data_IF_902552992563
#
_entry.id   IF_902552992563
#
_cell.length_a   1.000
_cell.length_b   1.000
_cell.length_c   1.000
_cell.angle_alpha   90.00
_cell.angle_beta   90.00
_cell.angle_gamma   90.00
#
_symmetry.space_group_name_H-M   'P 1'
#
loop_
_entity.id
_entity.type
_entity.pdbx_description
1 polymer ?
#
# COMPACT_ATOMS: atom_id res chain seq x y z
N UNK A 1 -3.18 2.88 -36.40
CA UNK A 1 -4.51 3.19 -35.58
C UNK A 1 -3.38 2.42 -34.64
N UNK A 2 -3.35 3.30 -33.21
CA UNK A 2 -3.01 2.57 -32.02
C UNK A 2 -3.82 1.95 -31.77
N UNK A 3 -3.55 0.49 -31.86
CA UNK A 3 -4.42 -0.65 -31.13
C UNK A 3 -4.18 -0.45 -29.20
N UNK A 4 -5.19 0.02 -28.70
CA UNK A 4 -5.74 0.08 -27.25
C UNK A 4 -5.59 -1.08 -27.07
N UNK A 5 -4.99 -1.57 -26.01
CA UNK A 5 -4.26 -2.73 -25.41
C UNK A 5 -5.83 -3.25 -24.46
N UNK A 6 -6.51 -3.88 -24.84
CA UNK A 6 -7.74 -4.47 -24.38
C UNK A 6 -7.25 -4.52 -22.78
N UNK A 7 -8.06 -3.57 -21.99
CA UNK A 7 -8.42 -3.53 -20.37
C UNK A 7 -8.59 -5.21 -20.18
N UNK A 8 -8.08 -5.37 -19.31
CA UNK A 8 -8.28 -7.40 -18.93
C UNK A 8 -9.12 -7.11 -17.31
N UNK A 9 -10.32 -7.32 -17.59
CA UNK A 9 -11.65 -7.41 -16.66
C UNK A 9 -11.37 -8.30 -15.83
N UNK A 10 -11.14 -8.21 -14.67
CA UNK A 10 -11.03 -9.08 -13.63
C UNK A 10 -12.33 -9.38 -13.59
N UNK A 11 -12.90 -10.50 -13.56
CA UNK A 11 -13.71 -11.16 -12.67
C UNK A 11 -13.79 -11.87 -11.69
N UNK A 12 -14.73 -11.32 -10.54
CA UNK A 12 -15.13 -12.09 -9.21
C UNK A 12 -15.42 -13.42 -8.79
N UNK A 13 -14.89 -14.03 -7.90
CA UNK A 13 -15.18 -15.71 -7.96
C UNK A 13 -16.99 -15.46 -7.76
N UNK A 14 -17.79 -14.22 -7.16
CA UNK A 14 -19.46 -14.32 -7.51
C UNK A 14 -19.90 -14.10 -8.64
N UNK A 15 -19.17 -13.15 -9.54
CA UNK A 15 -19.43 -13.23 -10.78
C UNK A 15 -19.47 -14.34 -11.77
N UNK A 16 -18.49 -15.25 -11.48
CA UNK A 16 -18.66 -16.52 -12.13
C UNK A 16 -19.57 -17.00 -11.52
N UNK A 17 -19.75 -16.79 -10.34
CA UNK A 17 -21.01 -18.59 -10.12
C UNK A 17 -22.24 -18.36 -10.73
N UNK A 18 -22.54 -16.86 -10.25
CA UNK A 18 -23.89 -15.83 -10.76
C UNK A 18 -23.88 -16.69 -12.32
N UNK A 19 -22.81 -16.34 -13.26
CA UNK A 19 -23.31 -16.06 -14.40
C UNK A 19 -23.20 -17.89 -14.85
N UNK A 20 -22.79 -18.89 -14.04
CA UNK A 20 -22.73 -20.46 -14.56
C UNK A 20 -24.01 -20.96 -13.90
N UNK A 21 -24.57 -20.02 -12.72
CA UNK A 21 -26.05 -20.38 -12.46
C UNK A 21 -27.30 -19.94 -13.42
N UNK A 22 -27.22 -18.89 -13.88
CA UNK A 22 -27.85 -17.78 -14.96
C UNK A 22 -27.93 -18.72 -16.33
N UNK A 23 -26.90 -19.22 -16.41
CA UNK A 23 -26.26 -20.29 -17.69
C UNK A 23 -27.38 -21.31 -17.79
N UNK A 24 -27.30 -22.11 -16.26
CA UNK A 24 -28.00 -23.81 -15.93
C UNK A 24 -29.43 -23.61 -15.73
N UNK A 25 -29.73 -22.29 -15.61
CA UNK A 25 -31.29 -21.60 -15.20
C UNK A 25 -31.92 -21.14 -16.12
N UNK A 26 -31.04 -20.56 -17.20
CA UNK A 26 -31.60 -20.16 -18.68
C UNK A 26 -31.72 -21.23 -19.33
N UNK A 27 -32.62 -22.22 -20.26
CA UNK A 27 -32.83 -23.18 -21.26
C UNK A 27 -32.43 -22.45 -22.40
N UNK A 28 -30.86 -21.40 -22.78
CA UNK A 28 -30.28 -20.76 -23.68
C UNK A 28 -29.30 -21.82 -24.07
N UNK A 29 -29.67 -22.81 -25.22
CA UNK A 29 -28.97 -23.95 -25.47
C UNK A 29 -27.61 -23.14 -26.00
N UNK A 30 -27.25 -21.99 -26.93
CA UNK A 30 -26.42 -21.60 -27.17
C UNK A 30 -25.49 -20.58 -26.31
N UNK A 31 -24.17 -20.92 -25.74
CA UNK A 31 -23.21 -20.21 -25.35
C UNK A 31 -22.85 -18.90 -25.79
N UNK A 32 -22.51 -19.34 -26.96
CA UNK A 32 -21.71 -17.83 -27.62
C UNK A 32 -22.82 -16.65 -27.66
N UNK A 33 -24.46 -17.14 -27.80
CA UNK A 33 -25.25 -16.23 -28.00
C UNK A 33 -25.68 -15.69 -26.05
N UNK A 34 -25.52 -16.78 -24.63
CA UNK A 34 -25.78 -15.83 -23.47
C UNK A 34 -24.20 -15.25 -23.48
N UNK A 35 -22.73 -15.42 -24.10
CA UNK A 35 -21.52 -14.48 -23.88
C UNK A 35 -21.77 -13.12 -24.18
N UNK A 36 -22.50 -13.01 -25.75
CA UNK A 36 -23.24 -11.64 -26.05
C UNK A 36 -24.06 -10.89 -25.45
N UNK A 37 -24.80 -11.82 -24.88
CA UNK A 37 -25.73 -11.35 -24.13
C UNK A 37 -25.40 -10.75 -22.74
N UNK A 38 -24.14 -11.10 -21.86
CA UNK A 38 -23.94 -10.91 -20.48
C UNK A 38 -22.44 -10.10 -20.53
N UNK A 39 -22.41 -9.72 -22.07
CA UNK A 39 -21.15 -9.08 -22.52
C UNK A 39 -19.29 -9.81 -21.93
N UNK A 40 -19.49 -11.04 -22.19
CA UNK A 40 -18.63 -11.65 -21.63
C UNK A 40 -17.49 -12.15 -23.26
N UNK A 41 -17.13 -12.40 -23.04
CA UNK A 41 -15.54 -12.66 -24.11
C UNK A 41 -15.93 -14.26 -24.30
N UNK A 42 -16.41 -14.86 -25.08
CA UNK A 42 -15.82 -16.38 -25.78
C UNK A 42 -15.22 -16.92 -24.74
N UNK A 43 -14.13 -16.77 -25.50
CA UNK A 43 -12.66 -17.74 -24.51
C UNK A 43 -12.90 -17.63 -23.18
N UNK A 44 -12.92 -16.38 -22.36
CA UNK A 44 -13.18 -16.18 -21.13
C UNK A 44 -14.40 -17.16 -20.48
N UNK A 45 -15.24 -17.35 -21.16
CA UNK A 45 -16.55 -18.19 -20.37
C UNK A 45 -16.28 -19.62 -21.04
N UNK A 46 -15.55 -20.02 -21.95
CA UNK A 46 -14.73 -21.01 -21.87
C UNK A 46 -14.15 -21.78 -21.16
N UNK A 47 -13.08 -20.84 -20.52
CA UNK A 47 -11.87 -21.05 -19.61
C UNK A 47 -12.94 -21.19 -18.10
N UNK A 48 -13.76 -20.62 -17.93
CA UNK A 48 -14.80 -20.52 -16.68
C UNK A 48 -15.66 -22.41 -17.24
N UNK A 49 -15.77 -22.72 -18.05
CA UNK A 49 -16.79 -24.08 -18.30
C UNK A 49 -15.62 -25.11 -17.93
N UNK A 50 -14.40 -24.80 -18.43
CA UNK A 50 -13.15 -25.98 -18.14
C UNK A 50 -12.82 -25.85 -16.86
N UNK A 51 -13.45 -25.01 -15.73
CA UNK A 51 -13.03 -24.86 -14.33
C UNK A 51 -14.67 -24.80 -13.35
N UNK A 52 -15.52 -25.23 -14.13
CA UNK A 52 -16.90 -25.03 -13.62
C UNK A 52 -16.88 -25.81 -11.88
N UNK A 53 -16.66 -27.03 -12.22
CA UNK A 53 -16.83 -27.72 -11.41
C UNK A 53 -16.02 -27.26 -9.80
N UNK A 54 -14.61 -26.91 -10.37
CA UNK A 54 -14.08 -25.77 -9.23
C UNK A 54 -14.37 -24.47 -8.60
N UNK A 55 -14.88 -23.65 -8.98
CA UNK A 55 -15.33 -22.40 -9.82
C UNK A 55 -16.86 -22.59 -8.38
N UNK A 56 -17.77 -23.96 -8.91
CA UNK A 56 -18.81 -23.97 -7.63
C UNK A 56 -18.69 -24.36 -6.69
N UNK A 57 -17.62 -25.56 -6.47
CA UNK A 57 -17.09 -25.97 -4.95
C UNK A 57 -15.79 -25.06 -4.38
N UNK A 58 -15.39 -24.14 -4.79
CA UNK A 58 -14.81 -22.89 -3.62
C UNK A 58 -15.94 -22.22 -3.06
N UNK A 59 -15.05 -22.40 -2.09
CA UNK A 59 -15.90 -21.75 -0.78
C UNK A 59 -15.52 -20.22 -0.57
N UNK A 60 -14.19 -20.16 -1.43
CA UNK A 60 -13.35 -18.57 -1.02
C UNK A 60 -14.10 -17.47 -1.61
N UNK A 61 -14.41 -16.40 -0.87
CA UNK A 61 -15.32 -15.44 -0.99
C UNK A 61 -15.41 -14.77 -1.95
N UNK A 62 -16.50 -14.43 -2.33
CA UNK A 62 -16.81 -13.21 -3.70
C UNK A 62 -16.15 -12.18 -3.94
N UNK A 63 -15.27 -11.90 -3.26
CA UNK A 63 -14.84 -10.70 -3.21
C UNK A 63 -13.25 -10.58 -4.49
N UNK A 64 -12.72 -9.63 -4.98
CA UNK A 64 -11.40 -9.90 -5.54
C UNK A 64 -10.48 -10.73 -4.47
N UNK A 65 -9.43 -10.92 -5.35
CA UNK A 65 -8.84 -11.85 -4.05
C UNK A 65 -7.53 -10.29 -3.31
N UNK A 66 -7.76 -9.58 -4.05
CA UNK A 66 -6.85 -8.48 -3.35
C UNK A 66 -7.32 -7.89 -2.25
N UNK A 67 -8.88 -8.01 -2.03
CA UNK A 67 -9.30 -7.21 -1.28
C UNK A 67 -9.75 -8.45 0.19
N UNK A 68 -8.98 -9.42 0.14
CA UNK A 68 -9.43 -9.54 1.84
C UNK A 68 -8.10 -9.36 2.61
N UNK A 69 -8.64 -8.48 3.20
CA UNK A 69 -7.88 -7.49 3.78
C UNK A 69 -6.72 -7.79 5.13
N UNK A 70 -6.22 -9.12 4.78
CA UNK A 70 -5.00 -9.36 5.49
C UNK A 70 -3.98 -9.18 4.25
N UNK A 71 -3.52 -7.67 4.90
CA UNK A 71 -2.44 -6.91 4.38
C UNK A 71 -1.04 -7.79 3.85
N UNK A 72 -0.45 -7.91 3.17
CA UNK A 72 0.74 -8.89 2.97
C UNK A 72 1.63 -8.87 4.37
N UNK A 73 2.40 -10.30 4.86
CA UNK A 73 3.09 -9.56 5.87
C UNK A 73 4.22 -8.86 5.78
N UNK A 74 5.05 -8.41 7.29
CA UNK A 74 5.80 -7.66 7.03
C UNK A 74 7.07 -8.55 6.70
N UNK A 75 7.91 -8.36 5.61
CA UNK A 75 9.27 -9.20 5.56
C UNK A 75 10.31 -8.76 6.44
N UNK A 76 10.03 -7.69 7.25
CA UNK A 76 11.13 -6.71 7.77
C UNK A 76 10.99 -7.90 9.43
N UNK A 77 11.80 -8.16 9.80
CA UNK A 77 11.39 -8.81 11.50
C UNK A 77 11.64 -7.50 12.88
N UNK A 78 12.38 -6.88 12.21
CA UNK A 78 12.50 -5.11 12.78
C UNK A 78 11.63 -4.39 12.42
N UNK A 79 10.56 -3.99 12.49
CA UNK A 79 9.80 -2.91 12.14
C UNK A 79 9.80 -2.21 13.42
N UNK A 80 9.26 -2.62 14.19
CA UNK A 80 8.72 -1.98 15.60
C UNK A 80 10.42 -0.90 15.63
N UNK A 81 11.37 -1.11 15.59
CA UNK A 81 12.61 -0.53 15.55
C UNK A 81 12.80 0.77 14.61
N UNK A 82 12.49 0.61 13.34
CA UNK A 82 12.47 1.32 12.13
C UNK A 82 11.42 2.70 12.41
N UNK A 83 10.80 1.78 13.18
CA UNK A 83 9.44 3.15 13.50
C UNK A 83 9.94 3.63 14.71
N UNK A 84 10.32 3.20 16.07
CA UNK A 84 10.71 3.97 16.90
C UNK A 84 12.06 4.60 16.54
N UNK A 85 13.13 4.82 15.44
CA UNK A 85 13.71 5.62 14.78
C UNK A 85 12.97 6.43 14.14
N UNK A 86 11.72 6.17 13.37
CA UNK A 86 11.40 7.35 12.65
C UNK A 86 10.84 8.31 13.59
N UNK A 87 9.95 8.01 14.70
CA UNK A 87 9.65 8.80 15.74
C UNK A 87 10.12 9.51 16.50
N UNK A 88 11.85 9.23 16.30
CA UNK A 88 12.54 10.09 17.05
C UNK A 88 13.07 11.12 16.65
N UNK A 89 12.58 11.30 15.44
CA UNK A 89 13.12 12.47 14.28
C UNK A 89 12.63 13.46 14.35
N UNK A 90 11.62 13.90 14.28
CA UNK A 90 10.94 14.75 14.20
C UNK A 90 11.65 15.44 15.58
N UNK A 91 11.88 14.56 16.54
CA UNK A 91 11.79 15.44 18.06
C UNK A 91 13.11 16.08 18.32
N UNK A 92 14.28 15.26 17.39
CA UNK A 92 14.87 16.20 17.22
C UNK A 92 15.52 16.88 15.82
N UNK A 93 14.40 17.72 15.24
CA UNK A 93 14.36 18.53 14.61
C UNK A 93 15.08 18.02 12.88
N UNK A 94 14.93 16.91 13.02
CA UNK A 94 15.53 15.78 11.87
C UNK A 94 14.45 15.40 11.01
N UNK A 95 14.79 15.22 9.57
CA UNK A 95 13.61 14.55 8.09
C UNK A 95 14.27 13.33 8.03
N UNK A 96 13.47 12.34 7.71
CA UNK A 96 13.57 11.14 7.29
C UNK A 96 13.45 11.42 6.27
N UNK A 97 14.83 10.22 5.09
CA UNK A 97 14.55 9.80 3.45
C UNK A 97 15.17 8.36 3.61
N UNK A 98 13.99 7.70 2.69
CA UNK A 98 14.36 6.30 2.73
C UNK A 98 16.03 5.71 2.95
N UNK A 99 17.05 7.13 2.54
CA UNK A 99 18.27 6.59 2.25
C UNK A 99 18.57 6.33 4.38
N UNK A 100 18.15 7.41 4.55
CA UNK A 100 18.70 7.32 6.30
C UNK A 100 18.30 5.61 6.91
N UNK A 101 17.07 5.17 6.15
CA UNK A 101 16.60 4.35 7.23
C UNK A 101 17.47 3.14 6.13
N UNK A 102 17.84 2.95 5.23
CA UNK A 102 18.85 2.31 4.36
C UNK A 102 20.28 2.11 5.69
N UNK A 103 20.62 3.67 5.84
CA UNK A 103 21.87 3.71 6.68
C UNK A 103 21.71 3.28 7.99
N UNK A 104 20.60 3.25 8.35
CA UNK A 104 19.93 2.63 9.77
C UNK A 104 20.09 1.56 9.99
N UNK A 105 19.39 0.66 8.82
CA UNK A 105 19.20 -0.91 8.90
C UNK A 105 20.96 -1.42 8.47
N UNK A 106 21.52 -0.56 7.78
CA UNK A 106 22.72 -1.20 7.35
C UNK A 106 24.01 -0.69 8.96
N UNK A 107 23.47 -0.18 10.22
CA UNK A 107 24.43 -0.12 11.01
C UNK A 107 23.66 -0.91 12.00
N UNK A 108 22.35 -1.24 12.36
CA UNK A 108 21.80 -1.92 13.54
C UNK A 108 21.74 -3.35 12.82
N UNK A 109 21.15 -4.05 11.53
CA UNK A 109 20.89 -5.45 11.42
C UNK A 109 21.83 -5.75 9.93
N UNK A 110 22.77 -5.37 10.21
CA UNK A 110 23.43 -5.93 9.09
C UNK A 110 24.03 -7.49 8.93
N UNK A 111 23.80 -8.53 9.75
CA UNK A 111 23.54 -9.95 9.45
C UNK A 111 22.25 -10.24 8.83
N UNK A 112 21.14 -9.67 9.05
CA UNK A 112 19.87 -9.38 8.70
C UNK A 112 19.84 -9.52 7.17
N UNK A 113 20.76 -8.01 6.78
CA UNK A 113 20.66 -7.43 5.71
C UNK A 113 21.35 -8.29 4.36
N UNK A 114 22.51 -8.67 5.47
CA UNK A 114 23.17 -9.50 4.23
C UNK A 114 22.70 -10.92 3.62
N UNK A 115 21.59 -11.78 5.25
CA UNK A 115 21.23 -12.50 4.71
C UNK A 115 20.06 -12.43 3.69
N UNK A 116 19.73 -11.27 3.52
CA UNK A 116 18.33 -10.67 2.95
C UNK A 116 18.61 -10.91 1.14
N UNK A 117 19.97 -10.18 1.00
CA UNK A 117 21.10 -9.63 -0.11
C UNK A 117 21.58 -11.27 -0.78
N UNK A 118 21.58 -12.31 0.09
CA UNK A 118 22.23 -13.70 -0.48
C UNK A 118 21.59 -14.05 -1.24
N UNK A 119 20.17 -14.33 -1.23
CA UNK A 119 19.29 -14.76 -2.64
C UNK A 119 18.91 -13.62 -3.97
N UNK A 120 19.67 -12.89 -3.84
CA UNK A 120 19.28 -11.95 -5.09
C UNK A 120 20.75 -11.97 -5.58
N UNK A 121 20.33 -11.68 -7.26
CA UNK A 121 20.67 -11.88 -8.44
C UNK A 121 21.84 -11.26 -8.61
N UNK A 122 21.58 -9.80 -8.25
CA UNK A 122 22.74 -8.92 -8.34
C UNK A 122 22.50 -7.60 -7.06
N UNK A 123 24.05 -7.00 -6.66
CA UNK A 123 23.70 -5.75 -5.79
C UNK A 123 23.01 -4.58 -6.18
N UNK A 124 22.26 -4.02 -7.57
CA UNK A 124 21.86 -3.35 -8.08
C UNK A 124 20.41 -3.68 -7.17
N UNK A 125 19.81 -4.75 -7.66
CA UNK A 125 18.15 -5.67 -7.86
C UNK A 125 18.69 -5.81 -6.46
N UNK A 126 19.13 -5.92 -5.39
CA UNK A 126 19.58 -6.01 -4.22
C UNK A 126 19.23 -4.62 -3.76
N UNK A 127 19.64 -3.72 -3.74
CA UNK A 127 19.41 -2.21 -3.15
C UNK A 127 17.92 -1.86 -3.37
N UNK A 128 18.17 -1.94 -4.70
CA UNK A 128 16.46 -1.53 -5.52
C UNK A 128 15.11 -2.68 -4.66
N UNK A 129 15.16 -3.41 -4.25
CA UNK A 129 14.22 -4.31 -3.71
C UNK A 129 14.02 -3.75 -2.26
N UNK A 130 15.63 -3.92 -1.95
CA UNK A 130 15.31 -2.92 0.04
C UNK A 130 15.36 -1.81 -0.12
N UNK A 131 15.14 -1.08 -0.59
CA UNK A 131 14.79 0.40 -0.98
C UNK A 131 13.08 0.02 -1.17
N UNK A 132 12.50 -0.63 -2.01
CA UNK A 132 11.25 -0.88 -1.81
C UNK A 132 10.50 -1.12 -0.69
N UNK A 133 10.88 -2.06 0.09
CA UNK A 133 10.70 -2.65 1.10
C UNK A 133 10.47 -1.43 2.11
N UNK A 134 11.68 -1.08 2.64
CA UNK A 134 11.46 0.14 3.54
C UNK A 134 10.17 1.22 2.97
N UNK A 135 10.08 1.52 1.47
CA UNK A 135 8.76 2.48 1.59
C UNK A 135 7.55 1.50 1.60
N UNK A 136 7.74 0.46 1.19
CA UNK A 136 6.41 -0.11 1.77
C UNK A 136 5.82 0.12 3.06
N UNK A 137 7.26 -0.50 4.20
CA UNK A 137 6.89 0.13 5.74
C UNK A 137 6.67 1.78 5.83
N UNK A 138 6.80 2.37 5.14
CA UNK A 138 6.43 3.44 5.43
C UNK A 138 5.10 4.01 4.92
N UNK A 139 4.78 3.84 3.91
CA UNK A 139 3.49 4.22 3.41
C UNK A 139 2.60 2.92 4.07
N UNK A 140 2.76 1.87 4.57
CA UNK A 140 1.77 1.44 5.50
C UNK A 140 1.97 2.07 7.33
N UNK A 141 3.00 2.30 7.48
CA UNK A 141 2.64 2.86 8.94
C UNK A 141 2.11 4.60 8.63
N UNK A 142 1.99 5.00 7.15
CA UNK A 142 1.22 6.36 7.23
C UNK A 142 2.25 7.66 7.24
N UNK A 143 3.68 7.36 7.24
CA UNK A 143 4.94 7.71 7.20
C UNK A 143 4.89 8.78 6.40
N UNK A 144 5.34 10.64 6.21
CA UNK A 144 5.39 11.18 5.42
C UNK A 144 7.18 11.25 5.34
N UNK A 145 7.80 10.66 4.38
CA UNK A 145 9.05 11.00 4.54
C UNK A 145 9.01 12.83 3.76
N UNK A 146 10.28 13.51 4.95
CA UNK A 146 10.17 14.73 4.86
C UNK A 146 11.66 14.92 3.60
N UNK A 147 11.04 16.59 2.96
CA UNK A 147 12.24 16.67 2.42
C UNK A 147 12.80 17.87 3.14
N UNK A 148 14.00 18.15 3.21
CA UNK A 148 14.81 19.35 3.84
C UNK A 148 14.02 20.57 3.13
N UNK A 149 13.77 21.27 4.02
CA UNK A 149 13.14 22.92 3.89
C UNK A 149 13.71 24.14 5.09
N UNK A 150 14.69 24.39 3.83
CA UNK A 150 15.56 25.47 4.30
C UNK A 150 15.31 26.68 5.24
N UNK A 151 13.66 26.83 4.93
CA UNK A 151 13.05 27.87 5.39
C UNK A 151 12.51 27.60 6.98
N UNK A 152 12.80 26.57 7.04
CA UNK A 152 12.22 26.25 8.48
C UNK A 152 12.74 26.26 9.55
N UNK A 153 11.82 27.15 10.23
CA UNK A 153 12.84 27.88 11.82
C UNK A 153 12.84 26.66 13.35
N UNK A 154 13.87 26.41 13.59
CA UNK A 154 13.59 25.47 14.62
C UNK A 154 12.02 25.67 16.00
N UNK A 155 12.10 24.63 16.60
CA UNK A 155 11.20 24.56 17.55
C UNK A 155 11.09 25.51 18.57
N UNK A 156 12.52 25.87 19.01
CA UNK A 156 12.80 26.81 20.29
C UNK A 156 12.30 27.94 19.60
N UNK A 157 12.69 28.64 18.19
CA UNK A 157 12.75 29.89 18.26
C UNK A 157 10.67 30.30 17.71
N UNK A 158 9.92 28.48 17.44
CA UNK A 158 8.75 28.71 17.33
C UNK A 158 8.33 28.74 18.97
N UNK A 159 8.66 27.98 20.07
CA UNK A 159 8.51 28.32 21.33
C UNK A 159 8.41 29.63 21.77
N UNK A 160 9.66 30.46 21.60
CA UNK A 160 9.99 32.04 21.87
C UNK A 160 8.71 32.55 21.27
N UNK A 161 8.38 32.62 20.37
CA UNK A 161 7.84 33.27 19.18
C UNK A 161 6.50 33.01 19.89
N UNK A 162 5.41 32.00 20.06
CA UNK A 162 4.28 31.48 20.59
C UNK A 162 4.58 32.00 21.84
N UNK A 163 5.39 32.01 22.81
CA UNK A 163 5.22 32.44 24.30
C UNK A 163 4.87 34.24 24.65
N UNK A 164 5.76 34.42 23.64
CA UNK A 164 5.93 36.16 23.41
C UNK A 164 4.61 36.73 22.45
N UNK A 165 3.79 35.90 21.40
CA UNK A 165 2.35 35.90 21.27
C UNK A 165 1.27 35.68 22.34
N UNK A 166 1.64 35.07 22.94
CA UNK A 166 0.77 34.37 23.97
C UNK A 166 0.50 35.52 25.01
N UNK A 167 1.49 35.88 26.11
CA UNK A 167 1.68 37.19 26.65
C UNK A 167 1.19 38.66 25.99
N UNK A 168 1.63 39.02 24.66
CA UNK A 168 0.72 39.93 24.23
C UNK A 168 -0.64 39.86 23.76
N UNK A 169 -1.08 38.41 23.46
CA UNK A 169 -2.91 38.38 23.53
C UNK A 169 -3.43 38.23 24.63
N UNK A 170 -2.44 37.87 25.50
CA UNK A 170 -3.42 37.86 27.17
C UNK A 170 -3.07 39.60 27.79
N UNK A 171 -2.14 40.03 27.58
CA UNK A 171 -2.27 41.50 28.03
C UNK A 171 -3.51 42.43 27.26
N UNK A 172 -3.15 42.10 25.95
CA UNK A 172 -4.14 42.92 25.60
C UNK A 172 -5.96 42.71 25.82
N UNK A 173 -6.12 41.44 25.68
CA UNK A 173 -7.50 40.99 26.40
C UNK A 173 -7.87 41.04 27.87
N UNK A 174 -6.86 40.64 28.96
CA UNK A 174 -7.00 41.17 30.33
C UNK A 174 -7.90 42.06 31.01
N UNK A 175 -8.53 43.03 29.88
CA UNK A 175 -9.34 44.07 30.29
C UNK A 175 -10.55 44.10 29.66
N UNK A 176 -11.01 42.52 29.30
CA UNK A 176 -12.34 42.47 29.30
C UNK A 176 -12.44 41.01 29.50
N UNK A 177 -11.77 40.41 30.67
CA UNK A 177 -12.14 39.52 31.57
C UNK A 177 -13.02 40.31 33.07
N UNK A 178 -14.46 40.38 32.14
CA UNK A 178 -15.34 41.49 33.48
C UNK A 178 -16.34 39.81 32.96
#
# INVERSE_FOLDING_TARGET
MEQSKRRQQRNTNAQLKAALAEFSMSNVSNERQFCRMKNIAYSTWQDWRLRDAKIVSSTRHGRHATLSGQGHKELIPFTDDILVYMRKRPEEEKYVRVFHLMQWVKRNHMSWLTEYFRDKNSEVVACATFRRLLLRIVERHRFRLREPCISKVSQQVLHEVWLGYAATLWNKYEPYEK
#
